data_IF_437868309615
#
_entry.id   IF_437868309615
#
_cell.length_a   1.000
_cell.length_b   1.000
_cell.length_c   1.000
_cell.angle_alpha   90.00
_cell.angle_beta   90.00
_cell.angle_gamma   90.00
#
_symmetry.space_group_name_H-M   'P 1'
#
loop_
_entity.id
_entity.type
_entity.pdbx_description
1 polymer ?
#
# COMPACT_ATOMS: atom_id res chain seq x y z
N UNK A 1 19.21 18.30 32.26
CA UNK A 1 18.70 18.54 30.98
C UNK A 1 19.48 19.27 30.12
N UNK A 2 18.86 18.70 28.87
CA UNK A 2 19.71 19.42 27.96
C UNK A 2 20.15 17.73 26.63
N UNK A 3 18.75 16.52 27.00
CA UNK A 3 19.62 15.37 25.98
C UNK A 3 18.21 15.35 25.21
N UNK A 4 17.56 16.27 25.17
CA UNK A 4 16.20 16.31 23.98
C UNK A 4 16.57 16.96 22.97
N UNK A 5 17.67 17.70 23.05
CA UNK A 5 18.20 18.51 22.07
C UNK A 5 19.09 18.34 20.68
N UNK A 6 19.69 16.59 20.61
CA UNK A 6 19.86 15.70 20.03
C UNK A 6 19.00 15.53 19.28
N UNK A 7 18.00 14.88 19.50
CA UNK A 7 17.00 13.99 18.74
C UNK A 7 15.95 15.19 17.95
N UNK A 8 16.01 16.28 18.65
CA UNK A 8 15.26 18.00 18.16
C UNK A 8 16.33 18.18 17.38
N UNK A 9 17.48 17.98 17.28
CA UNK A 9 18.40 18.60 16.04
C UNK A 9 18.97 17.64 14.61
N UNK A 10 18.30 15.86 15.49
CA UNK A 10 18.06 15.21 13.98
C UNK A 10 16.40 15.29 13.24
N UNK A 11 15.43 16.13 14.09
CA UNK A 11 14.36 16.45 13.12
C UNK A 11 14.35 17.42 12.56
N UNK A 12 15.30 18.96 13.27
CA UNK A 12 15.31 20.08 12.57
C UNK A 12 16.19 19.62 11.46
N UNK A 13 17.07 19.09 11.53
CA UNK A 13 18.18 18.75 9.96
C UNK A 13 17.14 18.09 9.27
N UNK A 14 16.63 17.07 9.69
CA UNK A 14 15.64 15.93 8.50
C UNK A 14 14.58 16.72 7.87
N UNK A 15 14.08 17.82 8.97
CA UNK A 15 12.87 19.07 8.20
C UNK A 15 13.59 19.84 7.20
N UNK A 16 14.34 19.91 7.71
CA UNK A 16 15.26 21.07 6.46
C UNK A 16 16.01 20.48 5.35
N UNK A 17 16.22 18.80 5.25
CA UNK A 17 16.84 18.42 4.12
C UNK A 17 15.46 17.75 3.37
N UNK A 18 13.89 17.96 4.35
CA UNK A 18 12.56 17.49 3.44
C UNK A 18 12.32 19.26 2.77
N UNK A 19 12.37 20.10 3.32
CA UNK A 19 12.34 21.19 2.75
C UNK A 19 13.02 21.88 1.75
N UNK A 20 14.42 21.20 1.43
CA UNK A 20 15.00 21.81 0.05
C UNK A 20 15.70 20.16 -0.29
N UNK A 21 15.88 19.23 -0.30
CA UNK A 21 16.61 18.03 -0.69
C UNK A 21 15.49 17.48 -1.61
N UNK A 22 14.02 17.50 -1.03
CA UNK A 22 13.16 16.27 -1.37
C UNK A 22 12.16 17.03 -2.73
N UNK A 23 12.28 18.53 -3.21
CA UNK A 23 11.82 19.03 -4.32
C UNK A 23 12.64 18.79 -5.47
N UNK A 24 14.04 18.28 -5.03
CA UNK A 24 14.84 18.12 -6.20
C UNK A 24 15.38 16.91 -6.63
N UNK A 25 15.25 15.90 -5.35
CA UNK A 25 15.42 14.57 -5.12
C UNK A 25 14.13 13.72 -4.50
N UNK A 26 13.14 13.44 -5.30
CA UNK A 26 11.98 12.54 -4.77
C UNK A 26 12.59 11.07 -5.03
N UNK A 27 12.07 10.39 -3.97
CA UNK A 27 12.56 8.83 -4.07
C UNK A 27 11.09 8.21 -4.60
N UNK A 28 10.19 8.94 -4.69
CA UNK A 28 8.61 8.41 -5.52
C UNK A 28 8.64 8.83 -7.00
N UNK A 29 9.82 9.76 -6.92
CA UNK A 29 9.78 10.20 -8.84
C UNK A 29 10.89 9.22 -9.06
N UNK A 30 12.01 8.63 -9.02
CA UNK A 30 12.83 8.15 -9.09
C UNK A 30 11.98 6.87 -9.67
N UNK A 31 11.78 5.94 -8.73
CA UNK A 31 10.53 5.03 -8.62
C UNK A 31 9.46 4.88 -10.07
N UNK A 32 9.25 5.93 -10.22
CA UNK A 32 8.49 5.88 -11.47
C UNK A 32 8.87 6.45 -12.67
N UNK A 33 9.94 7.37 -12.77
CA UNK A 33 10.50 8.11 -14.00
C UNK A 33 12.13 7.51 -14.28
N UNK A 34 12.86 6.48 -13.66
CA UNK A 34 13.73 6.38 -14.44
C UNK A 34 13.88 5.42 -15.62
N UNK A 35 13.10 5.37 -16.21
CA UNK A 35 13.14 4.78 -17.68
C UNK A 35 12.40 3.47 -18.27
N UNK A 36 12.64 2.88 -16.78
CA UNK A 36 12.57 1.19 -16.88
C UNK A 36 10.31 0.87 -16.92
N UNK A 37 9.64 1.82 -16.62
CA UNK A 37 8.61 1.88 -16.83
C UNK A 37 7.44 2.18 -18.37
N UNK A 38 7.07 1.63 -19.30
CA UNK A 38 6.72 2.11 -20.80
C UNK A 38 4.98 1.89 -20.27
N UNK A 39 4.39 3.36 -20.55
CA UNK A 39 2.99 3.56 -20.64
C UNK A 39 2.39 3.06 -22.21
N UNK A 40 0.99 3.39 -21.96
CA UNK A 40 0.46 2.78 -23.75
C UNK A 40 0.04 4.73 -23.86
N UNK A 41 0.42 5.59 -24.74
CA UNK A 41 0.10 6.67 -25.20
C UNK A 41 -1.30 6.59 -26.05
N UNK A 42 -2.22 7.46 -25.29
CA UNK A 42 -3.79 7.49 -26.12
C UNK A 42 -3.57 7.95 -27.59
N UNK A 43 -4.56 7.71 -28.26
CA UNK A 43 -4.23 7.16 -30.03
C UNK A 43 -4.96 8.64 -30.43
N UNK A 44 -4.34 9.57 -30.66
CA UNK A 44 -4.77 10.77 -31.12
C UNK A 44 -5.98 10.81 -32.27
N UNK A 45 -7.45 11.74 -32.10
CA UNK A 45 -8.15 11.17 -32.99
C UNK A 45 -8.27 11.56 -34.33
N UNK A 46 -6.94 11.85 -34.73
CA UNK A 46 -6.54 11.87 -36.51
C UNK A 46 -5.68 11.10 -36.83
N UNK A 47 -4.97 9.92 -35.87
CA UNK A 47 -4.37 8.55 -36.09
C UNK A 47 -5.97 7.69 -36.19
N UNK A 48 -6.96 7.70 -35.02
CA UNK A 48 -7.86 7.14 -34.98
C UNK A 48 -8.56 7.25 -36.13
N UNK A 49 -9.08 8.73 -36.98
CA UNK A 49 -9.52 8.89 -38.17
C UNK A 49 -8.80 8.02 -38.99
N UNK A 50 -8.08 8.41 -39.62
CA UNK A 50 -7.09 7.26 -40.63
C UNK A 50 -6.94 6.28 -40.40
N UNK A 51 -6.91 5.43 -39.52
CA UNK A 51 -6.94 4.06 -39.04
C UNK A 51 -8.52 3.65 -39.61
N UNK A 52 -9.52 4.38 -39.07
CA UNK A 52 -10.93 3.87 -39.52
C UNK A 52 -11.41 4.52 -40.93
N UNK A 53 -10.83 5.35 -41.39
CA UNK A 53 -10.84 5.36 -43.08
C UNK A 53 -9.95 4.47 -43.81
N UNK A 54 -9.18 3.62 -43.75
CA UNK A 54 -8.49 2.82 -44.35
C UNK A 54 -9.66 1.50 -44.50
N UNK A 55 -10.33 1.24 -42.86
CA UNK A 55 -11.01 0.05 -43.29
C UNK A 55 -12.32 0.40 -43.81
N UNK A 56 -12.62 1.37 -44.05
CA UNK A 56 -13.76 1.92 -44.56
C UNK A 56 -13.78 1.72 -45.93
N UNK A 57 -12.67 2.07 -46.76
CA UNK A 57 -12.54 1.93 -47.69
C UNK A 57 -12.40 0.64 -48.12
N UNK A 58 -13.01 -0.86 -47.95
CA UNK A 58 -13.71 -2.08 -48.69
C UNK A 58 -15.16 -1.88 -48.87
N UNK A 59 -15.99 -1.39 -47.76
CA UNK A 59 -17.45 -1.46 -47.66
C UNK A 59 -18.29 -0.33 -48.05
N UNK A 60 -18.70 -0.26 -49.37
CA UNK A 60 -19.61 0.59 -50.58
C UNK A 60 -20.23 1.11 -49.87
N UNK A 61 -19.83 3.05 -49.66
CA UNK A 61 -20.66 3.68 -49.33
C UNK A 61 -22.45 3.99 -50.42
N UNK A 62 -23.52 3.54 -49.22
CA UNK A 62 -24.39 3.38 -49.75
C UNK A 62 -24.84 4.20 -48.50
N UNK A 63 -25.52 5.45 -49.02
CA UNK A 63 -26.81 6.58 -48.14
C UNK A 63 -27.40 6.81 -47.01
N UNK A 64 -27.03 7.36 -46.62
CA UNK A 64 -28.24 8.83 -45.92
C UNK A 64 -27.83 9.62 -45.49
N UNK A 65 -28.11 10.94 -46.38
CA UNK A 65 -28.35 12.35 -45.95
C UNK A 65 -29.50 12.67 -45.48
N UNK A 66 -29.55 12.91 -44.03
CA UNK A 66 -30.89 13.02 -43.41
C UNK A 66 -30.27 14.36 -42.32
N UNK A 67 -31.23 15.38 -42.38
CA UNK A 67 -31.44 17.15 -41.71
C UNK A 67 -30.79 17.19 -40.44
N UNK A 68 -30.00 17.77 -40.10
CA UNK A 68 -30.96 19.16 -39.39
C UNK A 68 -30.63 18.64 -37.73
N UNK A 69 -29.56 18.21 -37.30
CA UNK A 69 -29.55 18.83 -35.35
C UNK A 69 -28.10 18.29 -35.25
N UNK A 70 -26.88 19.32 -35.30
CA UNK A 70 -25.71 18.93 -34.83
C UNK A 70 -25.12 18.55 -33.59
N UNK A 71 -26.65 17.61 -33.14
CA UNK A 71 -25.65 17.71 -31.48
C UNK A 71 -24.03 16.60 -32.17
N UNK A 72 -23.11 16.57 -31.65
CA UNK A 72 -21.71 16.70 -31.54
C UNK A 72 -21.78 15.35 -31.20
N UNK A 73 -22.56 14.04 -31.63
CA UNK A 73 -22.37 12.85 -31.45
C UNK A 73 -20.74 12.42 -31.46
N UNK A 74 -20.17 11.77 -30.75
CA UNK A 74 -18.27 11.44 -30.60
C UNK A 74 -18.15 10.69 -31.84
N UNK A 75 -17.21 10.96 -32.11
CA UNK A 75 -16.67 10.07 -33.51
C UNK A 75 -16.95 8.68 -33.61
N UNK A 76 -17.27 7.70 -33.82
CA UNK A 76 -18.00 6.41 -33.70
C UNK A 76 -16.84 5.60 -34.65
N UNK A 77 -16.40 4.20 -33.85
CA UNK A 77 -15.06 3.42 -34.84
C UNK A 77 -15.57 2.41 -34.59
N UNK A 78 -15.06 1.60 -35.49
CA UNK A 78 -15.42 -0.41 -35.79
C UNK A 78 -14.02 -0.48 -34.51
N UNK A 79 -14.86 -1.44 -33.52
CA UNK A 79 -13.83 -2.26 -32.48
C UNK A 79 -12.82 -2.79 -33.08
N UNK A 80 -12.76 -3.73 -33.98
CA UNK A 80 -11.81 -4.80 -34.58
C UNK A 80 -10.78 -3.84 -35.68
N UNK A 81 -10.48 -2.43 -35.28
CA UNK A 81 -9.48 -1.26 -36.16
C UNK A 81 -8.05 -1.92 -35.68
N UNK A 82 -6.87 -2.25 -36.43
CA UNK A 82 -5.78 -2.58 -36.63
C UNK A 82 -5.01 -1.10 -35.69
N UNK A 83 -5.24 -1.18 -34.41
CA UNK A 83 -4.65 -0.13 -32.93
C UNK A 83 -3.42 -1.04 -32.74
N UNK A 84 -2.84 -0.28 -33.33
CA UNK A 84 -1.28 -0.52 -32.40
C UNK A 84 -0.67 0.62 -31.24
N UNK A 85 -1.02 0.38 -30.01
CA UNK A 85 -1.10 1.70 -29.37
C UNK A 85 0.41 1.96 -28.99
N UNK A 86 1.35 2.68 -29.41
CA UNK A 86 2.64 3.48 -28.94
C UNK A 86 2.89 3.13 -27.70
N UNK A 87 4.39 2.69 -27.23
CA UNK A 87 4.82 2.69 -26.21
C UNK A 87 5.50 4.18 -25.63
N UNK A 88 5.37 4.70 -24.69
CA UNK A 88 6.68 6.29 -23.98
C UNK A 88 7.10 5.60 -22.74
N UNK A 89 8.14 6.18 -22.50
CA UNK A 89 8.38 5.64 -21.23
C UNK A 89 7.99 7.24 -20.12
N UNK A 90 7.24 6.52 -18.74
CA UNK A 90 6.97 7.51 -18.18
C UNK A 90 8.00 8.80 -17.75
N UNK A 91 7.58 10.27 -17.95
CA UNK A 91 8.32 11.24 -17.77
C UNK A 91 7.98 12.01 -16.66
N UNK A 92 9.21 12.83 -16.06
CA UNK A 92 8.30 14.06 -14.51
C UNK A 92 7.12 14.83 -15.19
N UNK A 93 7.23 15.36 -16.38
CA UNK A 93 5.73 16.31 -16.86
C UNK A 93 4.80 15.47 -17.25
N UNK A 94 4.83 14.16 -17.30
CA UNK A 94 3.67 13.14 -17.36
C UNK A 94 2.93 13.31 -15.99
N UNK A 95 3.84 12.94 -15.10
CA UNK A 95 3.11 12.77 -13.31
C UNK A 95 2.90 13.69 -13.09
N UNK A 96 2.94 14.85 -13.17
CA UNK A 96 2.39 16.75 -12.83
C UNK A 96 1.17 16.61 -12.91
N UNK A 97 0.23 16.26 -14.06
CA UNK A 97 -1.11 15.71 -14.70
C UNK A 97 -1.17 14.92 -13.40
N UNK A 98 -0.86 14.21 -12.76
CA UNK A 98 -1.78 13.30 -11.63
C UNK A 98 -2.64 13.95 -10.87
N UNK A 99 -4.13 13.80 -10.16
CA UNK A 99 -4.46 14.43 -9.09
C UNK A 99 -3.68 13.66 -7.79
N UNK A 100 -3.68 12.42 -8.01
CA UNK A 100 -3.16 11.81 -6.60
C UNK A 100 -1.09 11.83 -6.34
N UNK A 101 -0.54 12.49 -7.43
CA UNK A 101 0.63 12.34 -7.48
C UNK A 101 1.23 13.30 -5.94
N UNK A 102 0.83 14.19 -6.15
CA UNK A 102 1.51 15.28 -4.63
C UNK A 102 1.58 14.19 -3.60
N UNK A 103 0.28 13.60 -2.97
CA UNK A 103 0.00 12.97 -1.95
C UNK A 103 0.65 11.52 -1.82
N UNK A 104 0.83 10.37 -3.03
CA UNK A 104 2.03 9.63 -3.00
C UNK A 104 3.00 10.13 -2.46
N UNK A 105 3.73 10.80 -3.77
CA UNK A 105 5.33 11.46 -3.63
C UNK A 105 5.56 11.86 -2.08
N UNK A 106 4.30 12.58 -1.82
CA UNK A 106 4.52 13.45 -0.08
C UNK A 106 4.94 12.03 0.99
N UNK A 107 4.00 10.65 0.75
CA UNK A 107 3.88 9.67 1.86
C UNK A 107 5.37 9.04 1.71
N UNK A 108 5.35 8.18 -0.04
CA UNK A 108 6.80 7.92 0.17
C UNK A 108 8.23 8.36 0.53
N UNK A 109 8.35 9.65 0.44
CA UNK A 109 9.39 10.62 0.62
C UNK A 109 9.22 10.65 2.24
N UNK A 110 8.33 10.90 2.71
CA UNK A 110 8.62 11.16 4.34
C UNK A 110 8.76 10.10 4.95
N UNK A 111 7.97 8.83 4.44
CA UNK A 111 8.35 7.74 5.19
C UNK A 111 9.61 7.12 5.18
N UNK A 112 10.80 7.59 3.66
CA UNK A 112 12.25 7.44 3.38
C UNK A 112 12.99 8.39 4.87
N UNK A 113 12.78 9.78 5.24
CA UNK A 113 12.49 10.21 5.76
C UNK A 113 12.78 9.88 7.40
N UNK A 114 11.56 9.69 7.93
CA UNK A 114 11.25 8.62 9.17
C UNK A 114 12.04 7.69 9.21
N UNK A 115 12.08 7.09 7.76
CA UNK A 115 12.54 5.97 8.67
C UNK A 115 14.20 5.83 9.03
N UNK A 116 15.45 6.83 8.12
CA UNK A 116 16.17 7.49 8.60
C UNK A 116 16.22 8.20 9.83
N UNK A 117 15.39 9.16 9.83
CA UNK A 117 14.98 9.64 11.43
C UNK A 117 15.39 8.67 12.72
N UNK A 118 14.38 7.35 12.76
CA UNK A 118 14.61 6.14 13.14
C UNK A 118 15.83 5.56 13.44
N UNK A 119 16.41 5.40 12.35
CA UNK A 119 17.90 4.30 12.01
C UNK A 119 18.76 5.50 13.31
N UNK A 120 18.64 6.98 12.57
CA UNK A 120 19.73 7.54 13.12
C UNK A 120 19.72 7.49 14.80
N UNK A 121 18.15 7.44 14.85
CA UNK A 121 17.88 7.58 16.52
C UNK A 121 17.93 6.02 17.22
N UNK A 122 18.17 5.34 16.60
CA UNK A 122 18.12 3.66 17.12
C UNK A 122 19.68 3.38 17.34
N UNK A 123 20.64 4.14 16.73
CA UNK A 123 21.99 4.16 16.73
C UNK A 123 22.72 5.31 17.97
N UNK A 124 22.12 6.21 17.88
CA UNK A 124 22.19 6.60 18.99
C UNK A 124 21.96 6.29 20.24
N UNK A 125 20.71 5.80 20.53
CA UNK A 125 20.41 4.47 21.83
C UNK A 125 21.28 4.18 21.93
N UNK A 126 21.05 3.14 21.14
CA UNK A 126 22.95 2.11 21.05
C UNK A 126 23.85 2.11 21.81
N UNK A 127 24.42 3.84 21.64
CA UNK A 127 25.59 4.23 22.21
C UNK A 127 25.45 5.19 22.97
N UNK A 128 24.62 5.48 23.50
CA UNK A 128 24.14 6.71 24.54
C UNK A 128 23.55 6.01 25.76
N UNK A 129 22.79 5.27 25.50
CA UNK A 129 22.15 4.75 26.73
C UNK A 129 21.37 5.63 27.26
N UNK A 130 20.28 6.43 26.55
CA UNK A 130 19.66 7.77 27.52
C UNK A 130 18.53 6.74 27.94
N UNK A 131 18.08 6.76 29.46
CA UNK A 131 17.43 6.57 30.31
C UNK A 131 16.16 6.85 30.66
N UNK A 132 15.98 8.16 30.51
CA UNK A 132 14.63 9.14 30.48
C UNK A 132 14.13 9.98 29.52
N UNK A 133 14.63 9.65 28.39
CA UNK A 133 14.02 10.22 27.05
C UNK A 133 12.83 9.55 26.13
N UNK A 134 11.80 10.27 26.18
CA UNK A 134 10.42 9.96 24.86
C UNK A 134 11.44 10.16 23.38
N UNK A 135 11.58 8.67 23.06
CA UNK A 135 12.13 8.48 21.48
C UNK A 135 10.90 9.37 20.65
N UNK A 136 11.48 10.97 19.92
CA UNK A 136 10.82 11.74 19.09
C UNK A 136 10.81 10.90 17.48
N UNK A 137 11.32 9.78 16.93
CA UNK A 137 11.31 8.90 16.09
C UNK A 137 10.35 8.29 16.06
N UNK A 138 9.43 7.91 17.45
CA UNK A 138 7.94 7.49 17.31
C UNK A 138 6.98 8.34 16.56
N UNK A 139 6.95 9.42 17.25
CA UNK A 139 6.12 10.82 16.53
C UNK A 139 6.55 10.42 14.99
N UNK A 140 7.51 10.75 14.43
CA UNK A 140 7.49 10.61 12.96
C UNK A 140 7.15 9.51 12.39
N UNK A 141 6.93 8.12 12.69
CA UNK A 141 6.19 6.55 12.76
C UNK A 141 5.05 7.15 12.97
N UNK A 142 3.99 7.53 13.83
CA UNK A 142 3.10 8.21 14.10
C UNK A 142 2.62 8.64 12.73
N UNK A 143 3.28 10.11 12.60
CA UNK A 143 3.13 10.26 11.63
C UNK A 143 3.10 9.70 9.85
N UNK A 144 3.44 9.16 9.54
CA UNK A 144 3.92 8.24 8.74
C UNK A 144 2.30 7.23 8.50
N UNK A 145 1.83 6.36 9.73
CA UNK A 145 0.63 6.24 10.03
C UNK A 145 -0.53 7.12 9.62
N UNK A 146 -0.72 8.37 10.27
CA UNK A 146 -1.54 9.15 9.84
C UNK A 146 -1.49 9.86 8.27
N UNK A 147 -0.40 10.06 7.54
CA UNK A 147 -0.45 10.44 6.37
C UNK A 147 -0.94 8.99 5.09
N UNK A 148 -0.59 7.81 5.56
CA UNK A 148 -1.38 6.30 5.33
C UNK A 148 -2.37 6.11 5.00
N UNK A 149 -3.03 6.59 6.68
CA UNK A 149 -4.35 6.36 6.78
C UNK A 149 -5.42 7.30 6.06
N UNK A 150 -4.77 8.97 5.79
CA UNK A 150 -5.27 10.03 5.10
C UNK A 150 -5.37 9.53 3.37
N UNK A 151 -4.30 9.11 2.98
CA UNK A 151 -4.34 8.76 1.95
C UNK A 151 -5.25 7.40 1.40
N UNK A 152 -4.83 6.59 2.52
CA UNK A 152 -6.84 5.54 2.13
C UNK A 152 -7.98 5.79 1.80
N UNK A 153 -8.12 6.50 2.81
CA UNK A 153 -9.69 7.54 3.01
C UNK A 153 -9.55 8.37 1.93
N UNK A 154 -8.67 9.41 1.39
CA UNK A 154 -9.04 9.64 0.30
C UNK A 154 -9.46 8.95 -0.90
N UNK A 155 -8.56 7.90 -1.01
CA UNK A 155 -8.82 6.93 -2.57
C UNK A 155 -10.50 6.31 -2.00
N UNK A 156 -10.51 5.62 -0.81
CA UNK A 156 -11.63 5.03 -0.75
C UNK A 156 -12.98 6.07 -1.10
N UNK A 157 -13.27 7.49 -0.42
CA UNK A 157 -13.61 8.44 -0.71
C UNK A 157 -14.34 8.81 -2.26
N UNK A 158 -13.06 8.36 -3.14
CA UNK A 158 -12.82 8.21 -4.49
C UNK A 158 -14.14 7.32 -5.29
N UNK A 159 -13.59 6.13 -4.56
CA UNK A 159 -13.93 5.43 -5.20
C UNK A 159 -15.79 5.23 -5.00
N UNK A 160 -16.18 5.95 -3.50
CA UNK A 160 -17.14 6.36 -3.40
C UNK A 160 -18.24 7.40 -4.14
N UNK A 161 -17.25 7.76 -4.65
CA UNK A 161 -17.92 9.20 -5.95
C UNK A 161 -18.16 8.40 -6.85
N UNK A 162 -18.04 7.22 -7.28
CA UNK A 162 -18.38 6.79 -8.77
C UNK A 162 -19.56 6.19 -8.88
N UNK A 163 -20.27 6.61 -10.01
CA UNK A 163 -22.05 6.45 -10.23
C UNK A 163 -22.62 5.46 -9.51
N UNK A 164 -21.66 4.32 -9.73
CA UNK A 164 -22.45 2.90 -9.53
C UNK A 164 -22.52 2.06 -8.18
N UNK A 165 -23.64 2.43 -7.57
CA UNK A 165 -23.88 2.13 -6.10
C UNK A 165 -22.64 0.98 -5.44
N UNK A 166 -22.34 -0.01 -6.54
CA UNK A 166 -21.99 -1.15 -6.40
C UNK A 166 -20.75 -1.62 -5.43
N UNK A 167 -19.80 -0.87 -5.52
CA UNK A 167 -18.43 -0.40 -4.82
C UNK A 167 -18.68 -0.07 -3.29
N UNK A 168 -20.09 0.90 -3.04
CA UNK A 168 -19.84 1.14 -1.75
C UNK A 168 -20.03 0.00 -0.72
N UNK A 169 -21.56 -0.83 -1.22
CA UNK A 169 -21.72 -2.27 -0.62
C UNK A 169 -20.64 -2.94 -0.50
N UNK A 170 -19.91 -2.87 -1.39
CA UNK A 170 -18.44 -4.00 -1.24
C UNK A 170 -17.67 -3.79 -0.18
N UNK A 171 -17.70 -2.45 -0.42
CA UNK A 171 -16.49 -1.52 0.90
C UNK A 171 -17.29 -2.63 2.13
N UNK A 172 -18.60 -1.70 2.38
CA UNK A 172 -19.50 -1.79 3.37
C UNK A 172 -19.55 -3.57 4.42
N UNK A 173 -19.40 -4.42 3.44
CA UNK A 173 -19.87 -5.88 3.52
C UNK A 173 -18.07 -6.17 3.81
N UNK A 174 -16.90 -6.13 3.47
CA UNK A 174 -15.90 -6.10 3.70
C UNK A 174 -15.30 -5.63 5.15
N UNK A 175 -16.03 -4.67 5.19
CA UNK A 175 -16.03 -4.02 6.56
C UNK A 175 -16.32 -4.56 7.63
N UNK A 176 -17.31 -5.26 7.12
CA UNK A 176 -18.15 -5.85 8.46
C UNK A 176 -17.28 -7.27 8.14
N UNK A 177 -16.81 -8.23 7.54
CA UNK A 177 -16.25 -9.41 7.75
C UNK A 177 -14.63 -8.98 8.61
N UNK A 178 -14.10 -8.30 8.24
CA UNK A 178 -12.87 -7.26 9.07
C UNK A 178 -13.38 -6.95 10.63
N UNK A 179 -14.70 -6.72 10.79
CA UNK A 179 -14.85 -6.42 12.27
C UNK A 179 -14.93 -7.98 12.89
N UNK A 180 -15.49 -8.89 11.86
CA UNK A 180 -16.05 -10.11 12.76
C UNK A 180 -14.91 -11.15 12.75
N UNK A 181 -14.00 -10.90 11.95
CA UNK A 181 -12.36 -11.37 12.07
C UNK A 181 -11.44 -10.61 13.38
N UNK A 182 -11.61 -9.67 13.24
CA UNK A 182 -10.60 -8.63 14.39
C UNK A 182 -11.24 -9.36 15.67
N UNK A 183 -12.38 -9.17 15.85
CA UNK A 183 -13.15 -9.60 17.34
C UNK A 183 -12.20 -10.93 17.35
N UNK A 184 -12.55 -11.71 16.52
CA UNK A 184 -11.96 -13.13 16.74
C UNK A 184 -10.98 -13.42 17.51
N UNK A 185 -9.63 -12.45 16.35
CA UNK A 185 -8.52 -12.66 16.16
C UNK A 185 -8.17 -12.14 18.25
N UNK A 186 -8.65 -10.74 18.61
CA UNK A 186 -8.96 -10.14 19.70
C UNK A 186 -8.72 -10.75 21.19
N UNK A 187 -9.79 -11.60 20.76
CA UNK A 187 -10.77 -12.43 21.88
C UNK A 187 -9.47 -13.63 22.15
N UNK A 188 -8.42 -14.16 20.94
CA UNK A 188 -7.34 -15.14 21.47
C UNK A 188 -6.43 -14.21 22.46
N UNK A 189 -6.04 -15.48 23.63
CA UNK A 189 -5.61 -15.00 24.62
C UNK A 189 -3.76 -14.96 23.81
N UNK A 190 -2.86 -13.50 24.50
CA UNK A 190 -1.40 -13.44 24.12
C UNK A 190 -0.32 -14.98 24.40
N UNK A 191 -1.19 -15.97 24.66
CA UNK A 191 -0.51 -17.19 25.11
C UNK A 191 -0.19 -17.73 23.70
N UNK A 192 -1.28 -17.22 22.66
CA UNK A 192 -0.99 -18.15 21.14
C UNK A 192 -0.84 -16.95 20.14
N UNK A 193 -0.71 -15.81 20.56
CA UNK A 193 -0.89 -14.44 19.50
C UNK A 193 0.38 -13.46 20.52
N UNK A 194 1.49 -13.01 19.62
CA UNK A 194 2.84 -12.21 20.98
C UNK A 194 2.54 -10.91 20.14
N UNK A 195 1.47 -10.48 20.26
CA UNK A 195 0.76 -8.46 19.87
C UNK A 195 0.95 -8.04 21.00
N UNK A 196 1.35 -8.44 22.61
CA UNK A 196 1.70 -7.30 23.62
C UNK A 196 0.47 -6.48 24.00
N UNK A 197 -0.54 -6.51 23.72
CA UNK A 197 -1.80 -6.08 23.75
C UNK A 197 -1.98 -5.82 25.29
N UNK A 198 -2.22 -6.61 25.96
CA UNK A 198 -2.53 -6.51 27.32
C UNK A 198 -1.47 -5.58 27.92
N UNK A 199 -0.33 -6.11 27.96
CA UNK A 199 0.99 -5.24 28.38
C UNK A 199 1.09 -4.01 27.84
N UNK A 200 0.52 -3.64 26.68
CA UNK A 200 0.80 -2.29 26.34
C UNK A 200 -0.90 -1.69 26.70
N UNK A 201 -1.53 -2.20 27.00
CA UNK A 201 -2.98 -1.77 28.01
C UNK A 201 -2.87 -1.90 29.50
N UNK A 202 -2.12 -2.22 29.92
CA UNK A 202 -2.02 -2.04 31.18
C UNK A 202 -0.75 -0.93 31.74
N UNK A 203 0.46 -0.52 30.63
CA UNK A 203 1.13 0.24 30.46
C UNK A 203 0.74 1.49 30.14
N UNK A 204 -0.74 1.45 29.21
CA UNK A 204 -1.52 2.72 29.20
C UNK A 204 -2.22 3.08 30.50
N UNK A 205 -2.88 2.55 31.01
CA UNK A 205 -3.58 2.13 31.45
C UNK A 205 -3.63 3.12 32.88
N UNK A 206 -2.01 2.67 33.71
CA UNK A 206 -1.18 3.09 34.47
C UNK A 206 -1.08 4.35 34.36
N UNK A 207 -0.39 4.95 33.33
CA UNK A 207 0.03 6.03 32.65
C UNK A 207 -1.01 6.90 32.43
N UNK A 208 -2.33 6.55 31.74
CA UNK A 208 -3.56 7.66 31.87
C UNK A 208 -3.67 8.27 33.13
N UNK A 209 -3.78 6.66 34.23
CA UNK A 209 -4.01 7.08 35.63
C UNK A 209 -3.35 8.39 36.21
N UNK A 210 -1.64 8.37 36.38
CA UNK A 210 -0.63 8.80 36.72
C UNK A 210 -0.76 10.36 36.40
N UNK A 211 -1.58 10.56 34.86
CA UNK A 211 -1.74 11.53 34.12
C UNK A 211 -3.02 12.61 34.72
N UNK A 212 -3.90 11.64 34.84
CA UNK A 212 -5.35 12.13 35.69
C UNK A 212 -5.19 11.86 37.17
N UNK A 213 -4.67 11.86 37.63
CA UNK A 213 -4.04 12.17 39.18
C UNK A 213 -3.78 13.50 39.41
N UNK A 214 -2.91 13.50 38.87
CA UNK A 214 -1.91 15.14 38.11
C UNK A 214 -2.81 16.39 37.91
N UNK A 215 -4.19 15.61 37.56
CA UNK A 215 -5.04 16.94 36.83
C UNK A 215 -6.35 16.80 37.70
N UNK A 216 -6.10 15.95 39.27
CA UNK A 216 -6.92 16.04 40.04
C UNK A 216 -7.90 15.32 39.79
N UNK A 217 -8.13 14.68 39.25
CA UNK A 217 -9.16 14.01 38.95
C UNK A 217 -9.15 12.15 39.86
N UNK A 218 -9.47 11.87 40.84
CA UNK A 218 -9.92 10.54 41.13
C UNK A 218 -10.74 9.67 40.20
N UNK A 219 -10.51 8.92 39.28
CA UNK A 219 -11.50 8.10 38.89
C UNK A 219 -11.22 6.94 38.75
N UNK A 220 -11.84 5.80 38.66
CA UNK A 220 -11.82 4.19 38.19
C UNK A 220 -11.20 4.31 37.03
N UNK A 221 -10.57 2.71 37.16
CA UNK A 221 -9.48 2.37 35.79
C UNK A 221 -10.79 2.84 34.60
N UNK A 222 -9.93 3.67 33.65
CA UNK A 222 -10.97 4.68 32.94
C UNK A 222 -10.90 3.82 31.69
N UNK A 223 -11.10 3.09 31.58
CA UNK A 223 -11.51 1.84 30.08
C UNK A 223 -11.34 0.70 30.40
N UNK A 224 -12.60 -0.32 30.54
CA UNK A 224 -12.34 -1.96 30.47
C UNK A 224 -11.30 -2.68 29.47
N UNK A 225 -11.30 -3.58 29.58
CA UNK A 225 -10.44 -4.35 28.39
C UNK A 225 -11.12 -4.66 27.29
N UNK A 226 -12.06 -5.02 27.73
CA UNK A 226 -13.45 -5.65 27.10
C UNK A 226 -13.82 -3.90 25.69
N UNK A 227 -13.69 -3.07 26.39
CA UNK A 227 -13.99 -2.08 25.74
C UNK A 227 -13.23 -1.29 25.18
N UNK A 228 -11.89 -1.74 25.39
CA UNK A 228 -10.39 -1.17 24.52
C UNK A 228 -10.77 -2.03 23.38
N UNK A 229 -10.70 -3.95 23.50
CA UNK A 229 -10.33 -4.41 22.57
C UNK A 229 -11.96 -4.33 21.75
N UNK A 230 -13.00 -3.77 21.77
CA UNK A 230 -13.77 -3.64 21.29
C UNK A 230 -13.66 -2.53 20.15
N UNK A 231 -13.30 -1.27 20.51
CA UNK A 231 -13.09 0.12 20.06
C UNK A 231 -11.71 -0.33 18.62
N UNK A 232 -10.75 -1.27 19.22
CA UNK A 232 -9.69 -2.03 18.36
C UNK A 232 -10.39 -2.87 17.55
N UNK A 233 -11.01 -3.64 17.50
CA UNK A 233 -11.86 -3.85 16.97
C UNK A 233 -12.54 -3.11 15.43
N UNK A 234 -13.26 -2.22 15.96
CA UNK A 234 -14.16 -1.28 14.96
C UNK A 234 -12.72 -0.22 14.03
N UNK A 235 -11.24 -0.01 14.88
CA UNK A 235 -10.27 0.44 14.08
C UNK A 235 -9.85 -0.47 13.11
N UNK A 236 -9.19 -1.75 13.61
CA UNK A 236 -9.23 -2.74 11.86
C UNK A 236 -10.21 -2.85 11.15
N UNK A 237 -11.76 -2.64 11.66
CA UNK A 237 -12.64 -3.06 10.66
C UNK A 237 -12.70 -1.81 9.31
N UNK A 238 -12.70 -0.89 9.84
CA UNK A 238 -12.12 0.56 9.03
C UNK A 238 -10.51 0.49 8.22
N UNK A 239 -10.17 0.22 8.83
CA UNK A 239 -8.83 0.22 7.85
C UNK A 239 -8.69 -0.96 6.73
N UNK A 240 -9.57 -2.26 7.46
CA UNK A 240 -9.60 -3.58 6.55
C UNK A 240 -10.29 -2.91 5.56
N UNK A 241 -11.76 -2.57 5.73
CA UNK A 241 -12.34 -1.68 4.67
C UNK A 241 -11.58 -0.77 3.59
N UNK A 242 -11.17 0.07 4.37
CA UNK A 242 -10.53 1.19 3.21
C UNK A 242 -9.34 0.26 2.25
N UNK A 243 -8.68 -1.03 2.75
CA UNK A 243 -7.09 -1.77 2.53
C UNK A 243 -8.19 -2.95 1.26
N UNK A 244 -9.84 -2.79 1.18
CA UNK A 244 -10.18 -3.98 0.23
C UNK A 244 -10.02 -3.76 -1.18
N UNK A 245 -9.88 -2.40 -1.78
CA UNK A 245 -9.81 -2.47 -2.98
C UNK A 245 -8.53 -1.82 -3.37
N UNK A 246 -7.61 -1.67 -2.85
CA UNK A 246 -6.08 -1.26 -2.97
C UNK A 246 -5.95 -2.88 -2.67
N UNK A 247 -6.30 -3.72 -2.11
CA UNK A 247 -6.02 -5.40 -2.05
C UNK A 247 -6.84 -6.28 -3.13
N UNK A 248 -8.26 -5.68 -3.88
CA UNK A 248 -8.47 -6.95 -4.68
C UNK A 248 -7.64 -6.04 -6.01
N UNK A 249 -7.02 -4.45 -6.22
CA UNK A 249 -6.49 -4.11 -7.07
C UNK A 249 -5.23 -4.69 -7.19
N UNK A 250 -4.48 -5.01 -6.31
CA UNK A 250 -3.05 -5.25 -5.86
C UNK A 250 -3.18 -6.91 -6.35
N UNK A 251 -4.15 -7.74 -6.01
CA UNK A 251 -4.52 -9.25 -6.27
C UNK A 251 -5.00 -9.58 -8.26
N UNK A 252 -5.08 -8.69 -8.62
CA UNK A 252 -5.78 -8.18 -9.89
C UNK A 252 -4.01 -8.11 -10.63
N UNK A 253 -3.49 -6.99 -10.28
CA UNK A 253 -2.00 -6.75 -11.13
C UNK A 253 -0.80 -7.67 -10.78
N UNK A 254 -0.79 -8.68 -9.76
CA UNK A 254 -0.69 -10.01 -9.18
C UNK A 254 -0.45 -11.07 -10.24
N UNK A 255 -2.05 -11.53 -10.86
CA UNK A 255 -2.21 -12.27 -12.07
C UNK A 255 -1.76 -11.55 -13.55
N UNK A 256 -2.02 -10.56 -13.71
CA UNK A 256 -1.64 -9.70 -14.75
C UNK A 256 0.00 -9.85 -14.84
N UNK A 257 0.88 -9.55 -13.85
CA UNK A 257 2.44 -9.70 -13.66
C UNK A 257 2.73 -11.03 -13.59
N UNK A 258 2.55 -12.25 -13.37
CA UNK A 258 2.08 -13.30 -13.86
C UNK A 258 2.01 -13.78 -15.02
N UNK A 259 0.78 -13.36 -15.44
CA UNK A 259 0.85 -13.80 -17.07
C UNK A 259 1.87 -13.24 -18.08
N UNK A 260 2.24 -11.71 -17.63
CA UNK A 260 3.43 -11.48 -18.62
C UNK A 260 4.93 -11.78 -18.11
N UNK A 261 4.61 -12.50 -16.91
CA UNK A 261 6.60 -13.19 -16.70
C UNK A 261 6.48 -14.19 -17.38
N UNK A 262 7.09 -14.54 -18.77
CA UNK A 262 8.62 -15.94 -18.72
C UNK A 262 9.29 -16.24 -18.31
N UNK A 263 9.86 -15.99 -17.04
CA UNK A 263 11.13 -17.04 -16.86
C UNK A 263 10.68 -16.70 -15.00
N UNK A 264 10.44 -18.39 -14.94
CA UNK A 264 10.23 -19.39 -13.96
C UNK A 264 11.01 -18.41 -12.58
N UNK A 265 11.89 -17.93 -12.51
CA UNK A 265 11.96 -17.34 -11.28
C UNK A 265 11.51 -16.07 -11.09
N UNK A 266 11.68 -15.09 -11.95
CA UNK A 266 10.03 -14.19 -11.85
C UNK A 266 8.86 -14.49 -11.27
N UNK A 267 8.37 -15.82 -11.72
CA UNK A 267 7.04 -16.29 -11.46
C UNK A 267 7.04 -17.01 -9.61
N UNK A 268 8.33 -17.86 -9.90
CA UNK A 268 8.36 -17.90 -8.09
C UNK A 268 8.39 -16.84 -7.00
N UNK A 269 9.26 -15.58 -8.00
CA UNK A 269 9.47 -14.15 -6.90
C UNK A 269 8.00 -13.79 -6.14
N UNK A 270 7.38 -13.96 -8.13
CA UNK A 270 5.80 -12.89 -7.62
C UNK A 270 5.15 -13.88 -6.20
N UNK A 271 5.07 -15.41 -6.73
CA UNK A 271 4.56 -16.40 -5.79
C UNK A 271 4.56 -15.74 -4.19
N UNK A 272 5.87 -15.27 -4.03
CA UNK A 272 6.61 -15.66 -2.52
C UNK A 272 6.09 -14.44 -2.25
N UNK A 273 5.98 -13.40 -3.08
CA UNK A 273 5.44 -12.15 -2.69
C UNK A 273 4.20 -11.76 -2.49
N UNK A 274 2.99 -12.21 -3.04
CA UNK A 274 2.02 -12.85 -2.93
C UNK A 274 1.71 -12.96 -1.34
N UNK A 275 2.17 -14.27 -1.11
CA UNK A 275 2.16 -14.80 -0.04
C UNK A 275 2.79 -14.37 1.25
N UNK A 276 3.68 -13.35 0.78
CA UNK A 276 4.58 -12.64 2.30
C UNK A 276 4.14 -11.65 2.84
N UNK A 277 2.62 -11.69 3.03
CA UNK A 277 2.13 -11.23 4.13
C UNK A 277 1.44 -11.88 5.00
N UNK A 278 0.79 -13.38 4.29
CA UNK A 278 0.70 -14.31 5.13
C UNK A 278 2.00 -14.47 6.12
N UNK A 279 3.18 -15.02 5.72
CA UNK A 279 4.49 -15.24 5.94
C UNK A 279 4.81 -14.13 7.12
N UNK A 280 4.45 -12.81 7.23
CA UNK A 280 4.43 -11.89 8.35
C UNK A 280 3.43 -11.98 8.94
N UNK A 281 2.01 -12.50 9.22
CA UNK A 281 1.54 -12.35 10.46
C UNK A 281 1.53 -14.10 10.68
N UNK A 282 2.07 -15.31 10.21
CA UNK A 282 2.27 -16.65 10.46
C UNK A 282 3.39 -16.47 11.67
N UNK A 283 4.43 -15.47 11.56
CA UNK A 283 5.72 -15.47 12.04
C UNK A 283 5.03 -14.87 13.74
N UNK A 284 4.21 -14.03 14.02
CA UNK A 284 3.52 -13.65 15.50
C UNK A 284 2.62 -14.75 16.27
N UNK A 285 2.18 -15.86 15.22
CA UNK A 285 1.68 -16.89 16.03
C UNK A 285 2.64 -17.65 16.20
N UNK A 286 3.00 -18.07 18.11
CA UNK A 286 3.35 -18.96 19.10
C UNK A 286 3.15 -20.14 18.56
N UNK A 287 2.05 -20.72 18.13
CA UNK A 287 2.12 -22.71 18.01
C UNK A 287 3.15 -22.85 16.96
N UNK A 288 2.69 -21.65 15.59
CA UNK A 288 3.22 -21.69 14.54
C UNK A 288 4.96 -22.18 14.50
N UNK A 289 5.35 -20.83 15.33
CA UNK A 289 6.64 -20.48 14.84
C UNK A 289 7.29 -21.31 16.38
N UNK A 290 7.48 -19.85 17.24
CA UNK A 290 7.67 -20.04 18.13
C UNK A 290 7.79 -21.57 19.00
N UNK A 291 6.57 -22.00 19.03
CA UNK A 291 6.49 -23.57 20.26
C UNK A 291 7.20 -24.26 19.22
N UNK A 292 6.87 -24.19 17.78
CA UNK A 292 7.42 -25.11 16.77
C UNK A 292 8.80 -25.30 17.41
N UNK A 293 9.95 -24.37 17.17
CA UNK A 293 11.30 -24.28 16.75
C UNK A 293 12.01 -24.28 17.91
N UNK A 294 11.06 -23.74 19.46
CA UNK A 294 11.57 -23.51 20.74
C UNK A 294 11.44 -24.88 20.94
N UNK A 295 10.84 -25.84 20.98
CA UNK A 295 9.52 -27.01 21.39
C UNK A 295 9.23 -28.27 20.40
N UNK A 296 10.00 -28.52 19.58
CA UNK A 296 9.37 -29.44 18.07
C UNK A 296 8.77 -30.87 19.15
N UNK A 297 7.93 -30.95 18.35
CA UNK A 297 6.80 -32.00 19.43
C UNK A 297 7.87 -33.56 18.68
N UNK A 298 8.74 -33.68 17.72
CA UNK A 298 9.36 -34.83 17.76
C UNK A 298 10.62 -35.13 18.40
N UNK A 299 10.21 -35.66 19.35
CA UNK A 299 11.49 -36.21 20.70
C UNK A 299 11.04 -36.61 21.87
N UNK A 300 11.44 -37.46 22.50
CA UNK A 300 11.57 -37.58 23.95
C UNK A 300 12.18 -36.60 24.66
N UNK A 301 13.46 -35.99 23.88
CA UNK A 301 14.28 -34.60 24.56
C UNK A 301 13.97 -33.81 23.47
N UNK A 302 13.79 -32.62 24.26
CA UNK A 302 13.17 -31.28 23.27
C UNK A 302 14.29 -30.59 23.54
N UNK A 303 15.14 -30.35 22.56
CA UNK A 303 16.66 -29.59 22.74
C UNK A 303 15.81 -28.19 21.62
N UNK A 304 15.98 -26.92 22.37
CA UNK A 304 15.63 -25.89 21.73
C UNK A 304 16.19 -25.54 20.58
N UNK A 305 16.05 -25.41 19.88
CA UNK A 305 16.47 -25.69 18.15
C UNK A 305 17.36 -24.14 18.07
N UNK A 306 16.65 -22.85 19.32
CA UNK A 306 17.14 -21.63 19.38
C UNK A 306 16.75 -21.35 20.37
N UNK A 307 17.86 -19.84 20.93
CA UNK A 307 17.48 -19.11 21.80
C UNK A 307 15.60 -18.10 21.38
N UNK A 308 15.50 -17.63 22.17
CA UNK A 308 14.07 -16.45 22.49
C UNK A 308 14.79 -15.21 21.44
N UNK A 309 16.15 -14.83 21.62
CA UNK A 309 16.98 -13.78 21.43
C UNK A 309 17.40 -13.80 20.59
N UNK A 310 17.50 -14.91 20.01
CA UNK A 310 17.94 -15.06 18.31
C UNK A 310 16.42 -15.29 17.46
N UNK A 311 15.74 -16.15 17.93
CA UNK A 311 14.04 -16.03 17.25
C UNK A 311 13.60 -14.53 16.71
N UNK A 312 13.76 -13.70 17.57
CA UNK A 312 13.18 -12.31 17.79
C UNK A 312 14.42 -11.89 16.69
N UNK A 313 15.34 -12.04 16.53
CA UNK A 313 16.37 -11.01 15.34
C UNK A 313 16.73 -11.77 14.49
N UNK A 314 15.94 -13.30 14.10
CA UNK A 314 15.53 -14.15 12.66
C UNK A 314 14.39 -13.27 11.98
N UNK A 315 13.38 -13.40 12.85
CA UNK A 315 12.02 -12.55 12.47
C UNK A 315 12.22 -11.62 11.75
N UNK A 316 13.15 -10.45 12.47
CA UNK A 316 13.22 -8.79 12.23
C UNK A 316 14.20 -8.88 11.18
N UNK A 317 14.96 -9.64 10.36
CA UNK A 317 15.67 -10.23 9.19
C UNK A 317 14.91 -10.42 8.30
N UNK A 318 13.74 -11.71 8.64
CA UNK A 318 12.80 -12.28 7.70
C UNK A 318 11.86 -10.95 7.02
N UNK A 319 11.19 -10.19 8.22
CA UNK A 319 10.64 -8.83 7.53
C UNK A 319 11.25 -8.44 7.02
N UNK A 320 12.37 -7.92 6.71
CA UNK A 320 13.45 -6.90 6.14
C UNK A 320 13.16 -7.81 5.06
N UNK A 321 13.60 -8.48 5.00
CA UNK A 321 13.80 -9.16 3.32
C UNK A 321 12.53 -9.68 2.54
N UNK A 322 11.34 -10.12 3.48
CA UNK A 322 9.94 -9.89 3.02
C UNK A 322 9.55 -8.75 2.51
N UNK A 323 10.49 -7.37 2.87
CA UNK A 323 9.59 -6.35 2.67
C UNK A 323 10.73 -5.92 1.24
N UNK A 324 11.85 -5.96 1.22
CA UNK A 324 12.50 -6.19 0.01
C UNK A 324 12.49 -6.70 -1.43
N UNK A 325 12.05 -8.10 -0.65
CA UNK A 325 11.27 -8.47 -2.02
C UNK A 325 9.98 -7.87 -2.34
N UNK A 326 9.16 -7.42 -1.94
CA UNK A 326 7.88 -6.51 -2.07
C UNK A 326 8.53 -5.37 -3.01
N UNK A 327 9.42 -4.61 -2.57
CA UNK A 327 9.87 -3.25 -2.76
C UNK A 327 10.48 -3.50 -4.51
N UNK A 328 11.50 -4.69 -4.27
CA UNK A 328 11.73 -5.47 -5.73
C UNK A 328 10.39 -5.41 -6.92
N UNK A 329 9.41 -6.30 -6.43
CA UNK A 329 8.64 -6.57 -7.30
C UNK A 329 8.16 -5.72 -7.67
N UNK A 330 7.47 -4.79 -6.90
CA UNK A 330 6.95 -3.40 -7.58
C UNK A 330 6.63 -3.09 -8.59
N UNK A 331 7.96 -3.23 -9.18
CA UNK A 331 7.98 -2.30 -10.27
C UNK A 331 7.46 -3.25 -11.25
N UNK A 332 7.04 -4.37 -10.83
CA UNK A 332 6.55 -5.73 -12.38
C UNK A 332 5.24 -5.63 -12.33
N UNK A 333 4.88 -5.23 -10.85
CA UNK A 333 3.45 -4.94 -10.74
C UNK A 333 2.72 -3.65 -11.46
N UNK A 334 4.26 -2.91 -11.07
CA UNK A 334 3.54 -1.98 -11.57
C UNK A 334 3.12 -1.59 -13.20
N UNK A 335 4.28 -1.66 -13.85
CA UNK A 335 4.37 -2.28 -15.75
C UNK A 335 2.75 -3.55 -15.59
N UNK A 336 2.81 -3.92 -15.24
CA UNK A 336 1.62 -5.25 -15.21
C UNK A 336 0.59 -4.00 -15.30
N UNK A 337 -0.48 -3.16 -14.45
CA UNK A 337 -0.55 -2.72 -14.48
C UNK A 337 -0.65 -1.63 -15.60
N UNK A 338 0.47 -0.86 -15.98
CA UNK A 338 0.52 -0.18 -17.10
C UNK A 338 -0.09 -0.43 -18.99
N UNK A 339 0.24 -2.10 -18.92
CA UNK A 339 -0.53 -2.80 -19.92
C UNK A 339 -1.64 -3.79 -19.75
N UNK A 340 -2.68 -2.68 -18.85
CA UNK A 340 -3.90 -3.05 -19.34
C UNK A 340 -4.43 -2.41 -19.90
N UNK A 341 -3.67 -1.32 -20.59
CA UNK A 341 -4.43 -0.10 -21.29
C UNK A 341 -4.70 -1.42 -22.63
N UNK A 342 -3.12 -2.09 -23.08
CA UNK A 342 -2.95 -2.88 -24.20
C UNK A 342 -4.20 -4.04 -24.10
N UNK A 343 -4.40 -4.74 -23.31
CA UNK A 343 -5.26 -5.81 -23.00
C UNK A 343 -6.63 -5.46 -22.84
N UNK A 344 -7.32 -4.27 -22.58
CA UNK A 344 -8.40 -3.71 -22.87
C UNK A 344 -8.39 -3.33 -24.45
N UNK A 345 -7.55 -2.80 -25.04
CA UNK A 345 -7.75 -2.71 -26.63
C UNK A 345 -7.83 -4.11 -26.87
N UNK A 346 -7.05 -5.11 -26.89
CA UNK A 346 -7.25 -6.57 -27.31
C UNK A 346 -7.98 -7.38 -26.94
N UNK A 347 -8.52 -7.30 -26.02
CA UNK A 347 -10.52 -7.46 -25.55
C UNK A 347 -11.32 -6.44 -26.60
N UNK A 348 -11.58 -5.51 -26.29
CA UNK A 348 -12.36 -4.68 -27.51
C UNK A 348 -12.26 -5.17 -28.57
N UNK A 349 -10.68 -5.62 -29.71
CA UNK A 349 -10.80 -6.11 -30.77
C UNK A 349 -11.71 -7.66 -30.77
N UNK A 350 -11.91 -8.00 -29.80
CA UNK A 350 -12.18 -9.50 -29.69
C UNK A 350 -13.97 -9.16 -30.11
N UNK A 351 -14.51 -8.18 -29.16
CA UNK A 351 -15.98 -7.54 -29.50
C UNK A 351 -16.50 -7.07 -30.83
N UNK A 352 -17.51 -8.04 -31.18
CA UNK A 352 -18.47 -7.01 -32.41
C UNK A 352 -19.17 -5.58 -32.10
N UNK A 353 -18.82 -4.86 -33.17
CA UNK A 353 -19.61 -3.56 -32.31
C UNK A 353 -18.83 -2.34 -33.11
N UNK A 354 -19.34 -1.22 -32.44
CA UNK A 354 -18.47 0.24 -32.69
C UNK A 354 -18.22 0.68 -30.91
N UNK A 355 -17.35 1.54 -30.84
CA UNK A 355 -17.11 2.31 -30.06
C UNK A 355 -17.03 4.04 -30.00
N UNK A 356 -17.20 4.79 -29.42
CA UNK A 356 -16.89 6.14 -29.37
C UNK A 356 -15.53 6.51 -29.08
N UNK A 357 -14.82 7.65 -29.84
CA UNK A 357 -13.60 7.54 -29.98
C UNK A 357 -13.24 8.72 -28.33
N UNK A 358 -14.17 9.20 -27.71
CA UNK A 358 -14.38 9.17 -26.35
C UNK A 358 -13.97 8.01 -25.48
N UNK A 359 -14.66 7.01 -25.65
CA UNK A 359 -14.92 5.74 -24.32
C UNK A 359 -13.84 5.26 -25.03
N UNK A 360 -13.32 4.75 -26.22
CA UNK A 360 -11.75 3.79 -26.54
C UNK A 360 -10.30 4.74 -26.19
N UNK A 361 -10.42 6.42 -26.10
CA UNK A 361 -9.92 7.17 -25.32
C UNK A 361 -9.97 6.94 -24.08
N UNK A 362 -10.91 7.11 -23.62
CA UNK A 362 -11.30 6.75 -21.56
C UNK A 362 -10.49 5.28 -21.02
N UNK A 363 -10.97 4.30 -21.99
CA UNK A 363 -10.04 2.95 -21.72
C UNK A 363 -8.93 2.69 -21.84
N UNK A 364 -8.00 3.96 -22.95
CA UNK A 364 -6.69 3.30 -23.02
C UNK A 364 -5.95 4.93 -21.91
N UNK A 365 -6.88 5.75 -21.26
CA UNK A 365 -6.34 6.71 -20.52
C UNK A 365 -6.73 6.62 -18.68
N UNK A 366 -7.49 5.88 -18.98
CA UNK A 366 -7.49 5.33 -17.29
C UNK A 366 -6.90 4.46 -16.83
N UNK A 367 -6.08 3.57 -17.10
CA UNK A 367 -4.96 2.90 -17.01
C UNK A 367 -3.73 3.63 -17.41
N UNK A 368 -3.68 4.46 -18.44
CA UNK A 368 -2.43 5.49 -18.18
C UNK A 368 -2.56 6.39 -17.07
N UNK A 369 -3.99 6.68 -16.76
CA UNK A 369 -3.68 7.93 -15.66
C UNK A 369 -3.21 7.22 -13.94
N UNK A 370 -1.82 6.75 -14.51
CA UNK A 370 -1.32 6.00 -13.63
C UNK A 370 -1.04 5.68 -11.92
N UNK A 371 -1.93 7.11 -11.91
CA UNK A 371 -1.22 7.69 -10.11
C UNK A 371 -2.61 7.77 -9.30
N UNK A 372 -4.34 7.57 -10.07
CA UNK A 372 -5.04 7.64 -9.56
C UNK A 372 -5.14 5.60 -9.09
N UNK A 373 -3.90 5.15 -8.79
CA UNK A 373 -4.06 3.58 -8.48
C UNK A 373 -4.11 3.46 -7.05
N UNK A 374 -4.50 3.24 -6.62
CA UNK A 374 -4.79 2.47 -5.00
C UNK A 374 -3.98 2.06 -4.11
N UNK A 375 -3.14 0.97 -5.30
CA UNK A 375 -1.95 -0.14 -4.87
C UNK A 375 -0.67 0.28 -4.52
N UNK A 376 -0.50 1.49 -4.99
CA UNK A 376 1.42 1.82 -5.45
C UNK A 376 1.23 2.28 -3.75
N UNK A 377 0.75 3.22 -2.47
CA UNK A 377 0.34 3.62 -1.78
C UNK A 377 0.48 2.16 -0.55
N UNK A 378 -0.83 1.36 -1.07
CA UNK A 378 -0.81 0.20 -0.35
C UNK A 378 0.30 -0.80 0.03
N UNK A 379 1.13 -0.97 -1.34
CA UNK A 379 2.09 -1.48 -1.34
C UNK A 379 3.24 -1.27 -0.30
N UNK A 380 3.45 0.15 -0.22
CA UNK A 380 4.65 1.10 0.74
C UNK A 380 4.07 0.69 1.94
N UNK A 381 2.67 0.87 2.06
CA UNK A 381 1.86 0.82 3.66
C UNK A 381 2.30 -0.81 4.09
N UNK A 382 2.13 -2.05 3.66
CA UNK A 382 2.31 -3.06 3.68
C UNK A 382 4.13 -3.04 3.77
N UNK A 383 4.62 -2.97 3.47
CA UNK A 383 5.79 -2.92 3.27
C UNK A 383 6.54 -2.44 4.71
N UNK A 384 5.95 -1.44 4.93
CA UNK A 384 6.40 -0.42 6.02
C UNK A 384 5.93 -0.67 7.24
N UNK A 385 4.85 -1.42 7.62
CA UNK A 385 4.07 -1.35 8.57
C UNK A 385 4.50 -2.28 9.51
N UNK A 386 5.06 -3.25 8.81
CA UNK A 386 5.29 -4.72 10.05
C UNK A 386 6.88 -4.66 10.22
N UNK A 387 7.82 -3.59 9.93
CA UNK A 387 9.05 -3.39 9.96
C UNK A 387 8.60 -2.41 11.22
N UNK A 388 8.44 -1.50 11.21
CA UNK A 388 8.23 0.07 12.00
C UNK A 388 7.50 -1.10 13.40
N UNK A 389 6.18 -2.19 13.18
CA UNK A 389 5.84 -3.00 14.43
C UNK A 389 6.76 -3.62 14.70
N UNK A 390 7.59 -4.39 14.23
CA UNK A 390 9.15 -5.15 14.91
C UNK A 390 9.93 -4.56 15.78
N UNK A 391 10.30 -3.28 15.12
CA UNK A 391 11.22 -2.46 15.54
C UNK A 391 10.57 -2.24 17.03
N UNK A 392 9.13 -1.42 17.30
CA UNK A 392 8.71 -1.06 18.49
C UNK A 392 8.76 -2.26 19.38
N UNK A 393 8.35 -3.11 18.84
CA UNK A 393 7.85 -4.63 19.80
C UNK A 393 9.47 -4.61 20.55
N UNK A 394 10.31 -4.81 19.18
CA UNK A 394 11.80 -5.28 20.03
C UNK A 394 11.64 -4.27 21.19
N UNK A 395 11.70 -2.94 21.03
CA UNK A 395 11.87 -1.82 22.25
C UNK A 395 11.24 -1.92 23.03
N UNK A 396 10.21 -2.58 22.79
CA UNK A 396 8.89 -2.75 24.03
C UNK A 396 9.26 -3.81 25.11
N UNK A 397 10.24 -4.95 24.43
CA UNK A 397 10.91 -6.25 25.15
C UNK A 397 12.41 -6.03 25.71
N UNK A 398 13.12 -4.77 24.94
CA UNK A 398 14.57 -4.89 25.32
C UNK A 398 14.74 -3.69 26.53
N UNK A 399 13.89 -2.79 26.73
CA UNK A 399 13.83 -2.06 28.08
C UNK A 399 12.80 -2.35 29.01
#
# INVERSE_FOLDING_TARGET
>A
MGVIGIQLVVTMVMASVMQKIIPHYSLARWLLCNGSLRWYQHPTEEELRILAGKQQKGKSKKDRKYNGHIESKPLTIPKDIDLHLETKSVTEVDTLALHYFPEYQWLVDFTVAATVVYIVTEVYYNFMKPTQEMNISLVWCLLVLSFAIKVLFSLTTHYFKVEDGGERSICVTFGFFFFVKAMAVLIVTENYLEFGLETGFTNFSDSAMQFLEKQGLESQSPVSKLTFKFFLAIFCSLIGAFLTFPGLRLAQMHLDALNLATEKITQTLLHINFLAPLFMVLLWVKPITKDYIMNPPLGKESIPLMTEATFDTLRLWLIILLCALRLAMMRSHLQAYLNLAQKCVDQMKKEAGRISTVELQKMVIIPGVFIQNPSLPYQWIIAYFPILFTLNYHQLKGR
#
